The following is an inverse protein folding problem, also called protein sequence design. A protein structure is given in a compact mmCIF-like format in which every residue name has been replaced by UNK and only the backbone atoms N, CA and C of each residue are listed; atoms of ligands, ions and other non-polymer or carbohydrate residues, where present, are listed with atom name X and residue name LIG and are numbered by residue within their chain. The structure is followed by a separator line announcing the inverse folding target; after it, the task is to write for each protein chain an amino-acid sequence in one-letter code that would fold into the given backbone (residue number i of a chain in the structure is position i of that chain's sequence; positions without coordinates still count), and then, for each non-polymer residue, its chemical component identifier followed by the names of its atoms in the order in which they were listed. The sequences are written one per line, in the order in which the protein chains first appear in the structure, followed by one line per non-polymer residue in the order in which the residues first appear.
data_IF_073389635948
#
_entry.id   IF_073389635948
#
_cell.length_a   1.000
_cell.length_b   1.000
_cell.length_c   1.000
_cell.angle_alpha   90.00
_cell.angle_beta   90.00
_cell.angle_gamma   90.00
#
_symmetry.space_group_name_H-M   'P 1'
#
loop_
_entity.id
_entity.type
_entity.pdbx_description
1 polymer ?
#
# COMPACT_ATOMS: atom_id res chain seq x y z
N UNK A 1 14.40 30.52 45.55
CA UNK A 1 13.71 29.50 45.11
C UNK A 1 14.20 29.54 43.72
N UNK A 2 14.73 28.51 43.40
CA UNK A 2 15.57 27.93 41.83
C UNK A 2 14.42 27.31 41.28
N UNK A 3 13.28 27.66 40.10
CA UNK A 3 12.76 26.90 39.70
C UNK A 3 13.17 25.90 38.33
N UNK A 4 13.78 24.77 38.65
CA UNK A 4 14.10 23.74 37.38
C UNK A 4 13.34 23.97 36.49
N UNK A 5 13.99 24.73 35.62
CA UNK A 5 13.22 24.49 33.93
C UNK A 5 13.65 22.92 33.50
N UNK A 6 12.82 21.72 34.19
CA UNK A 6 13.08 20.39 33.08
C UNK A 6 12.60 20.55 32.11
N UNK A 7 12.92 20.72 31.29
CA UNK A 7 12.63 20.14 29.77
C UNK A 7 10.95 19.96 29.42
N UNK A 8 10.24 21.52 28.89
CA UNK A 8 9.32 20.63 27.87
C UNK A 8 9.85 20.70 26.66
N UNK A 9 10.02 18.94 26.84
CA UNK A 9 9.65 17.77 25.51
C UNK A 9 8.89 18.37 24.66
N UNK A 10 8.19 19.20 23.51
CA UNK A 10 7.49 19.37 22.71
C UNK A 10 7.61 18.49 21.47
N UNK A 11 7.23 17.24 21.65
CA UNK A 11 7.13 16.39 20.73
C UNK A 11 6.26 16.97 19.82
N UNK A 12 6.57 17.74 18.76
CA UNK A 12 6.71 17.97 17.39
C UNK A 12 6.44 16.82 16.62
N UNK A 13 4.68 15.85 17.09
CA UNK A 13 4.42 15.18 15.95
C UNK A 13 3.33 15.95 14.95
N UNK A 14 5.05 15.83 14.44
CA UNK A 14 4.52 16.28 12.39
C UNK A 14 3.79 14.97 12.30
N UNK A 15 2.29 14.88 12.49
CA UNK A 15 1.45 14.15 11.55
C UNK A 15 2.17 14.02 10.26
N UNK A 16 2.74 13.07 10.01
CA UNK A 16 3.30 12.66 8.43
C UNK A 16 2.49 12.04 7.33
N UNK A 17 1.53 13.31 6.83
CA UNK A 17 0.38 12.80 5.91
C UNK A 17 1.33 11.82 4.79
N UNK A 18 0.97 10.35 5.42
CA UNK A 18 1.17 9.22 3.73
C UNK A 18 0.19 9.69 3.13
N UNK A 19 0.90 10.23 2.09
CA UNK A 19 0.01 10.46 0.88
C UNK A 19 -0.57 8.88 0.49
N UNK A 20 -1.59 8.60 -0.16
CA UNK A 20 -2.24 7.31 -0.36
C UNK A 20 -2.87 7.79 -2.02
N UNK A 21 -3.09 6.45 -2.63
CA UNK A 21 -4.15 6.42 -3.84
C UNK A 21 -5.13 5.36 -3.76
N UNK A 22 -6.44 5.82 -4.67
CA UNK A 22 -7.18 5.22 -5.04
C UNK A 22 -7.01 4.85 -6.59
N UNK A 23 -7.19 3.60 -6.64
CA UNK A 23 -7.23 2.98 -8.26
C UNK A 23 -8.44 2.50 -8.56
N UNK A 24 -9.28 2.85 -9.57
CA UNK A 24 -10.33 2.16 -9.92
C UNK A 24 -10.16 1.01 -11.59
N UNK A 25 -9.77 -0.46 -11.42
CA UNK A 25 -10.07 -1.00 -12.30
C UNK A 25 -10.79 -1.30 -13.28
N UNK A 26 -10.79 -1.31 -14.22
CA UNK A 26 -11.93 -1.98 -14.98
C UNK A 26 -11.74 -3.26 -15.92
N UNK A 27 -11.86 -4.28 -15.72
CA UNK A 27 -11.63 -5.54 -16.56
C UNK A 27 -12.73 -5.75 -17.74
N UNK A 28 -12.11 -5.62 -18.58
CA UNK A 28 -13.43 -6.29 -20.03
C UNK A 28 -12.49 -7.64 -20.77
N UNK A 29 -13.48 -8.96 -20.90
CA UNK A 29 -12.89 -9.73 -21.50
C UNK A 29 -11.45 -10.33 -20.77
N UNK A 30 -10.04 -10.29 -21.57
CA UNK A 30 -8.90 -10.98 -21.28
C UNK A 30 -8.10 -9.66 -20.37
N UNK A 31 -8.42 -8.26 -20.43
CA UNK A 31 -7.65 -7.22 -19.90
C UNK A 31 -8.13 -6.31 -19.26
N UNK A 32 -7.29 -6.10 -18.00
CA UNK A 32 -8.01 -4.78 -17.05
C UNK A 32 -7.14 -3.67 -17.26
N UNK A 33 -7.97 -2.15 -16.79
CA UNK A 33 -7.07 -1.23 -17.12
C UNK A 33 -7.52 -0.47 -16.00
N UNK A 34 -6.28 -0.24 -15.76
CA UNK A 34 -6.26 0.47 -13.95
C UNK A 34 -5.71 2.50 -14.86
N UNK A 35 -5.98 2.80 -15.47
CA UNK A 35 -5.92 3.98 -15.94
C UNK A 35 -6.50 5.19 -14.92
N UNK A 36 -7.47 4.79 -14.47
CA UNK A 36 -8.28 5.35 -13.54
C UNK A 36 -7.64 5.68 -11.82
N UNK A 37 -6.64 6.66 -11.83
CA UNK A 37 -5.92 6.58 -10.16
C UNK A 37 -6.22 7.97 -9.93
N UNK A 38 -6.28 8.09 -8.53
CA UNK A 38 -6.17 9.59 -7.85
C UNK A 38 -5.55 9.10 -6.71
N UNK A 39 -4.60 10.31 -6.21
CA UNK A 39 -3.28 10.29 -5.82
C UNK A 39 -3.82 11.60 -4.97
N UNK A 40 -3.47 11.13 -3.37
CA UNK A 40 -4.25 12.30 -2.61
C UNK A 40 -2.84 12.53 -2.06
N UNK A 41 -2.62 14.15 -1.80
CA UNK A 41 -1.51 14.75 -0.86
C UNK A 41 -2.14 14.98 -0.09
N UNK A 42 -1.41 15.88 1.03
CA UNK A 42 -1.64 17.25 1.63
C UNK A 42 -2.09 18.10 0.80
N UNK A 43 -1.64 18.40 -0.26
CA UNK A 43 -1.51 19.91 -1.43
C UNK A 43 -3.38 19.41 -1.66
N UNK A 44 -3.36 18.43 -2.35
CA UNK A 44 -4.47 18.20 -3.53
C UNK A 44 -4.81 16.65 -3.48
N UNK A 45 -5.33 16.43 -4.67
CA UNK A 45 -5.84 15.19 -4.73
C UNK A 45 -5.38 15.02 -6.44
N UNK A 46 -5.16 14.64 -7.33
CA UNK A 46 -4.43 14.51 -8.53
C UNK A 46 -4.98 13.02 -9.34
N UNK A 47 -5.69 13.40 -10.46
CA UNK A 47 -5.96 11.85 -11.67
C UNK A 47 -4.35 11.75 -11.89
N UNK A 48 -4.20 10.47 -12.20
CA UNK A 48 -2.93 9.55 -12.02
C UNK A 48 -3.33 8.49 -13.40
N UNK A 49 -2.02 8.03 -14.11
CA UNK A 49 -2.57 6.53 -14.85
C UNK A 49 -1.74 5.71 -13.61
N UNK A 50 -2.43 4.88 -13.34
CA UNK A 50 -2.10 3.62 -12.04
C UNK A 50 -2.19 2.23 -13.37
N UNK A 51 -1.99 2.28 -14.70
CA UNK A 51 -1.44 1.14 -15.10
C UNK A 51 0.08 0.75 -14.36
N UNK A 52 0.29 -1.02 -15.09
CA UNK A 52 1.68 -1.28 -15.05
C UNK A 52 2.91 -0.68 -15.60
N UNK A 53 3.93 -0.39 -14.36
CA UNK A 53 5.06 0.49 -15.09
C UNK A 53 5.26 1.99 -14.58
N UNK A 54 6.44 2.51 -14.89
CA UNK A 54 6.61 3.61 -14.75
C UNK A 54 6.23 4.72 -15.91
N UNK A 55 5.97 5.80 -15.30
CA UNK A 55 5.42 7.13 -16.00
C UNK A 55 5.72 8.45 -15.14
N UNK A 56 5.33 9.16 -15.96
CA UNK A 56 4.91 10.74 -15.53
C UNK A 56 3.75 11.24 -15.07
N UNK A 57 3.21 12.16 -14.22
CA UNK A 57 2.37 12.07 -13.87
C UNK A 57 2.00 14.01 -13.65
N UNK A 58 0.39 13.75 -12.91
CA UNK A 58 0.04 15.72 -13.13
C UNK A 58 0.57 16.53 -11.85
N UNK A 59 0.76 14.96 -11.12
CA UNK A 59 1.17 15.55 -9.32
C UNK A 59 2.12 16.47 -9.34
N UNK A 60 2.40 18.02 -8.87
CA UNK A 60 3.27 18.95 -8.49
C UNK A 60 4.65 18.33 -8.31
N UNK A 61 5.48 18.14 -8.61
CA UNK A 61 7.42 18.00 -8.26
C UNK A 61 6.98 16.39 -8.62
N UNK A 62 6.26 15.76 -8.75
CA UNK A 62 6.21 14.01 -8.46
C UNK A 62 7.32 14.02 -10.05
N UNK A 63 8.27 13.39 -9.94
CA UNK A 63 9.39 13.14 -10.60
C UNK A 63 9.74 11.56 -11.24
N UNK A 64 9.36 10.69 -10.52
CA UNK A 64 9.05 8.99 -10.78
C UNK A 64 7.52 8.65 -10.20
N UNK A 65 7.06 7.67 -10.67
CA UNK A 65 5.83 6.93 -10.66
C UNK A 65 5.85 5.87 -11.24
N UNK A 66 5.65 5.07 -10.49
CA UNK A 66 6.21 3.37 -10.38
C UNK A 66 5.00 2.56 -10.03
N UNK A 67 3.90 1.66 -10.91
CA UNK A 67 2.90 0.64 -10.23
C UNK A 67 3.71 -0.87 -10.76
N UNK A 68 3.30 -2.09 -9.93
CA UNK A 68 3.60 -2.97 -9.98
C UNK A 68 2.87 -4.19 -9.15
N UNK A 69 1.80 -4.18 -10.41
CA UNK A 69 0.18 -4.92 -9.91
C UNK A 69 0.78 -6.39 -9.62
N UNK A 70 1.98 -6.97 -9.96
CA UNK A 70 1.96 -8.22 -10.02
C UNK A 70 2.10 -8.39 -8.39
N UNK A 71 2.99 -8.00 -7.69
CA UNK A 71 3.17 -7.78 -6.46
C UNK A 71 2.77 -7.06 -5.65
N UNK A 72 1.44 -6.53 -6.24
CA UNK A 72 0.71 -5.24 -5.43
C UNK A 72 1.58 -4.25 -4.36
N UNK A 73 2.54 -3.90 -4.94
CA UNK A 73 3.42 -2.52 -4.85
C UNK A 73 3.67 -1.06 -5.77
N UNK A 74 3.97 -0.08 -5.15
CA UNK A 74 3.89 0.63 -5.73
C UNK A 74 5.49 1.95 -5.62
N UNK A 75 5.94 2.71 -6.18
CA UNK A 75 6.77 4.13 -5.33
C UNK A 75 6.64 4.68 -6.81
N UNK A 76 6.81 6.04 -5.52
CA UNK A 76 7.05 7.08 -6.39
C UNK A 76 8.03 8.17 -5.30
N UNK A 77 8.58 9.56 -5.89
CA UNK A 77 9.06 10.38 -5.80
C UNK A 77 9.06 11.85 -5.64
N UNK A 78 8.91 12.36 -5.39
CA UNK A 78 9.07 14.16 -5.35
C UNK A 78 10.64 14.69 -5.38
N UNK A 79 10.46 15.92 -6.43
CA UNK A 79 12.21 16.45 -6.29
C UNK A 79 12.92 16.94 -5.10
N UNK A 80 14.11 16.57 -5.14
CA UNK A 80 14.56 16.83 -4.06
C UNK A 80 14.47 15.77 -2.59
N UNK A 81 13.06 15.58 -2.75
CA UNK A 81 13.03 13.94 -1.78
C UNK A 81 13.54 12.45 -2.34
N UNK A 82 13.73 11.51 -1.09
CA UNK A 82 14.08 10.30 -1.49
C UNK A 82 12.94 9.41 -2.32
N UNK A 83 13.16 8.04 -2.36
CA UNK A 83 12.39 7.27 -3.12
C UNK A 83 10.67 6.94 -1.67
N UNK A 84 9.63 6.77 -2.17
CA UNK A 84 8.46 6.23 -1.38
C UNK A 84 7.81 5.20 -1.91
N UNK A 85 7.44 4.70 -0.41
CA UNK A 85 7.05 3.47 -1.16
C UNK A 85 5.33 3.10 -0.91
N UNK A 86 4.54 2.28 -1.46
CA UNK A 86 3.24 2.18 -1.00
C UNK A 86 2.94 0.88 -1.34
N UNK A 87 1.95 0.03 -0.84
CA UNK A 87 1.28 -1.04 -0.67
C UNK A 87 -0.27 -0.64 -0.94
N UNK A 88 -0.63 -2.03 -1.67
CA UNK A 88 -2.32 -2.30 -1.90
C UNK A 88 -2.61 -2.51 -0.67
N UNK A 89 -3.76 -1.78 0.45
CA UNK A 89 -4.12 -1.90 1.28
C UNK A 89 -5.06 -2.58 1.51
N UNK A 90 -6.77 -2.50 0.39
CA UNK A 90 -7.53 -3.52 -0.04
C UNK A 90 -8.01 -3.09 -1.20
N UNK A 91 -8.83 -4.42 -1.32
CA UNK A 91 -9.65 -4.42 -2.87
C UNK A 91 -11.00 -4.85 -2.32
N UNK A 92 -12.40 -4.18 -3.16
CA UNK A 92 -13.43 -4.18 -3.08
C UNK A 92 -13.97 -4.34 -4.33
N UNK A 93 -14.96 -4.98 -4.99
CA UNK A 93 -16.09 -5.31 -6.02
C UNK A 93 -16.75 -3.79 -5.82
N UNK A 94 -17.05 -2.92 -7.60
CA UNK A 94 -18.30 -2.47 -7.50
C UNK A 94 -18.73 -2.28 -8.73
N UNK A 95 -19.52 -1.89 -8.51
CA UNK A 95 -20.78 -1.99 -9.77
C UNK A 95 -20.58 -1.49 -11.06
N UNK A 96 -20.19 -2.17 -12.28
CA UNK A 96 -19.87 -1.77 -13.46
C UNK A 96 -20.54 -2.25 -14.82
N UNK A 97 -20.36 -2.30 -15.82
CA UNK A 97 -20.71 -3.02 -16.85
C UNK A 97 -20.17 -4.31 -17.22
N UNK A 98 -18.56 -4.24 -16.44
CA UNK A 98 -17.96 -5.40 -16.46
C UNK A 98 -17.49 -6.10 -15.12
N UNK A 99 -16.08 -6.88 -15.20
CA UNK A 99 -15.87 -6.85 -13.75
C UNK A 99 -14.78 -5.33 -13.20
N UNK A 100 -15.36 -5.05 -12.10
CA UNK A 100 -14.54 -3.86 -11.58
C UNK A 100 -14.29 -3.58 -9.86
N UNK A 101 -12.94 -3.60 -9.64
CA UNK A 101 -11.96 -3.43 -8.14
C UNK A 101 -11.78 -2.26 -8.05
N UNK A 102 -12.38 -1.40 -6.77
CA UNK A 102 -11.58 -0.23 -6.58
C UNK A 102 -10.30 -0.99 -5.44
N UNK A 103 -9.42 -0.11 -5.72
CA UNK A 103 -8.13 -1.02 -4.56
C UNK A 103 -7.79 0.73 -3.76
N UNK A 104 -7.24 0.71 -2.53
CA UNK A 104 -6.82 1.74 -1.57
C UNK A 104 -5.04 1.50 -1.69
N UNK A 105 -4.52 2.24 -1.48
CA UNK A 105 -3.03 2.24 -1.59
C UNK A 105 -2.68 3.50 -0.71
N UNK A 106 -1.77 2.79 0.55
CA UNK A 106 -1.05 3.32 1.56
C UNK A 106 0.45 3.43 1.42
N UNK A 107 1.24 4.48 1.90
CA UNK A 107 2.36 4.70 2.43
C UNK A 107 3.06 3.53 3.04
N UNK A 108 3.76 2.83 3.23
CA UNK A 108 4.78 2.00 3.92
C UNK A 108 6.17 2.82 3.64
N UNK A 109 7.19 1.86 4.68
CA UNK A 109 8.76 2.28 4.32
C UNK A 109 9.44 1.53 3.47
N UNK A 110 10.01 2.20 2.71
CA UNK A 110 10.74 1.23 1.17
C UNK A 110 11.73 0.00 1.77
N UNK A 111 10.59 -1.16 2.03
CA UNK A 111 11.35 -2.06 2.70
C UNK A 111 10.79 -3.06 2.17
N UNK A 112 10.13 -3.25 1.03
CA UNK A 112 9.64 -4.64 0.04
C UNK A 112 10.69 -5.87 -0.07
N UNK A 113 12.07 -5.51 0.39
CA UNK A 113 13.00 -7.17 0.16
C UNK A 113 12.83 -7.20 1.67
N UNK A 114 12.27 -7.12 2.46
CA UNK A 114 11.92 -7.49 4.25
C UNK A 114 11.14 -7.75 4.46
N UNK A 115 9.87 -8.27 3.56
CA UNK A 115 8.88 -8.91 3.69
C UNK A 115 8.85 -9.93 3.06
N UNK A 116 9.36 -11.11 3.63
CA UNK A 116 9.61 -12.60 3.52
C UNK A 116 9.86 -13.46 5.00
N UNK A 117 8.80 -13.87 4.79
CA UNK A 117 8.30 -14.90 6.35
C UNK A 117 6.98 -14.76 6.95
N UNK A 118 6.32 -14.12 6.89
CA UNK A 118 5.20 -14.12 8.22
C UNK A 118 3.73 -13.48 7.49
N UNK A 119 3.64 -14.04 6.54
CA UNK A 119 1.97 -14.39 6.29
C UNK A 119 1.61 -15.33 7.07
N UNK A 120 0.34 -14.47 8.05
CA UNK A 120 -0.01 -15.03 9.56
C UNK A 120 -1.12 -15.89 8.96
N UNK A 121 -1.58 -16.41 7.51
CA UNK A 121 -2.51 -17.09 7.33
C UNK A 121 -1.80 -18.55 7.40
N UNK A 122 -1.51 -19.16 7.41
CA UNK A 122 -0.72 -20.38 7.59
C UNK A 122 -0.49 -21.27 8.92
N UNK A 123 -0.23 -20.56 9.87
CA UNK A 123 -0.47 -20.80 11.17
C UNK A 123 -1.13 -21.97 11.96
N UNK A 124 -2.86 -21.54 11.78
CA UNK A 124 -3.99 -22.05 11.83
C UNK A 124 -3.94 -24.08 10.88
N UNK A 125 -3.79 -24.06 9.93
CA UNK A 125 -3.10 -25.50 9.04
C UNK A 125 -2.40 -26.28 10.20
N UNK A 126 -1.19 -26.05 10.87
CA UNK A 126 -0.31 -26.77 11.05
C UNK A 126 -0.84 -27.47 12.67
N UNK A 127 -1.10 -26.81 13.37
CA UNK A 127 -1.68 -26.76 14.59
C UNK A 127 -2.80 -28.07 15.03
N UNK A 128 -3.44 -28.10 13.70
CA UNK A 128 -4.67 -28.94 13.58
C UNK A 128 -4.64 -30.11 13.10
N UNK A 129 -3.25 -30.79 12.51
CA UNK A 129 -2.58 -31.96 12.44
C UNK A 129 -1.87 -33.08 13.05
N UNK A 130 -1.88 -32.51 14.76
CA UNK A 130 -0.73 -33.19 15.13
C UNK A 130 -1.49 -34.55 16.33
N UNK A 131 -3.12 -33.60 16.42
CA UNK A 131 -3.37 -34.60 17.81
C UNK A 131 -4.42 -35.55 16.98
N UNK A 132 -4.11 -36.37 16.11
CA UNK A 132 -5.02 -37.32 15.51
C UNK A 132 -4.22 -38.47 15.08
N UNK A 133 -3.30 -38.91 15.35
CA UNK A 133 -2.86 -40.53 15.31
C UNK A 133 -1.97 -41.11 16.34
N UNK A 134 -2.48 -41.49 17.85
CA UNK A 134 -1.83 -42.74 18.47
C UNK A 134 -2.90 -43.25 19.61
N UNK A 135 -3.65 -43.86 19.36
CA UNK A 135 -4.21 -44.98 19.92
C UNK A 135 -3.84 -45.92 19.00
N UNK A 136 -3.11 -46.73 19.24
CA UNK A 136 -2.89 -48.58 19.08
C UNK A 136 -2.91 -48.87 20.29
N UNK A 137 -3.10 -49.82 20.97
CA UNK A 137 -3.81 -51.09 20.23
C UNK A 137 -2.56 -51.74 21.15
N UNK A 138 -3.56 -52.76 22.09
CA UNK A 138 -2.56 -54.37 22.68
C UNK A 138 -3.73 -54.61 23.32
#
# INVERSE_FOLDING_TARGET
MRFDITALLASLALTASADRMEVFTSCGGWTCSSFDGWFYTDYGTYKIDANTGCRGTSVPAMVEFCMDWDNRRAHFRFSGQGKRCMIQDSESAYGCAGTCYKTTWREIPCNWRMVSEEDPATEIASSAFVTTTKAAGN
#
